data_IF_733736143572
#
_entry.id   IF_733736143572
#
_cell.length_a   1.000
_cell.length_b   1.000
_cell.length_c   1.000
_cell.angle_alpha   90.00
_cell.angle_beta   90.00
_cell.angle_gamma   90.00
#
_symmetry.space_group_name_H-M   'P 1'
#
loop_
_entity.id
_entity.type
_entity.pdbx_description
1 polymer ?
#
# COMPACT_ATOMS: atom_id res chain seq x y z
N UNK A 1 -12.02 -40.98 -8.19
CA UNK A 1 -13.02 -39.72 -8.77
C UNK A 1 -14.21 -39.43 -7.57
N UNK A 2 -14.05 -38.51 -7.23
CA UNK A 2 -15.48 -38.49 -6.64
C UNK A 2 -16.78 -38.40 -7.39
N UNK A 3 -17.75 -39.76 -7.33
CA UNK A 3 -18.59 -40.11 -8.38
C UNK A 3 -19.67 -38.73 -8.65
N UNK A 4 -19.11 -37.39 -8.67
CA UNK A 4 -20.05 -36.57 -8.71
C UNK A 4 -19.48 -35.61 -9.74
N UNK A 5 -19.63 -34.98 -10.68
CA UNK A 5 -19.15 -33.74 -11.58
C UNK A 5 -19.81 -32.56 -10.61
N UNK A 6 -19.24 -31.68 -10.19
CA UNK A 6 -19.57 -30.53 -9.24
C UNK A 6 -19.32 -29.38 -9.81
N UNK A 7 -20.26 -28.47 -9.83
CA UNK A 7 -20.41 -27.07 -10.52
C UNK A 7 -18.70 -26.24 -10.38
N UNK A 8 -18.02 -26.71 -8.82
CA UNK A 8 -16.96 -25.86 -9.04
C UNK A 8 -15.58 -25.48 -9.77
N UNK A 9 -16.17 -26.96 -10.81
CA UNK A 9 -14.78 -27.08 -11.76
C UNK A 9 -14.98 -26.27 -13.36
N UNK A 10 -16.20 -25.77 -12.90
CA UNK A 10 -16.09 -24.48 -13.92
C UNK A 10 -16.86 -23.37 -13.47
N UNK A 11 -16.68 -22.89 -12.20
CA UNK A 11 -17.01 -21.72 -11.36
C UNK A 11 -15.91 -20.79 -11.64
N UNK A 12 -16.54 -19.68 -11.84
CA UNK A 12 -15.66 -18.29 -12.35
C UNK A 12 -16.32 -17.49 -11.30
N UNK A 13 -15.72 -16.76 -9.97
CA UNK A 13 -15.99 -16.19 -9.40
C UNK A 13 -15.83 -14.79 -10.21
N UNK A 14 -17.07 -13.95 -9.92
CA UNK A 14 -17.56 -12.03 -9.97
C UNK A 14 -16.34 -11.38 -9.47
N UNK A 15 -15.84 -11.72 -8.06
CA UNK A 15 -15.24 -11.17 -7.06
C UNK A 15 -14.17 -12.15 -6.55
N UNK A 16 -12.58 -12.05 -7.05
CA UNK A 16 -11.58 -12.92 -6.26
C UNK A 16 -10.62 -12.33 -6.37
N UNK A 17 -9.74 -12.50 -5.10
CA UNK A 17 -8.84 -11.77 -4.54
C UNK A 17 -9.13 -9.94 -4.60
N UNK A 18 -10.34 -9.61 -4.33
CA UNK A 18 -10.65 -8.05 -3.95
C UNK A 18 -9.28 -7.00 -3.65
N UNK A 19 -8.83 -6.11 -3.98
CA UNK A 19 -7.76 -5.25 -3.93
C UNK A 19 -6.12 -6.52 -3.13
N UNK A 20 -5.64 -7.48 -3.72
CA UNK A 20 -4.89 -8.92 -3.65
C UNK A 20 -5.25 -9.37 -2.32
N UNK A 21 -6.81 -9.46 -1.32
CA UNK A 21 -6.23 -9.80 -0.27
C UNK A 21 -7.35 -11.27 -0.68
N UNK A 22 -6.65 -12.18 -0.05
CA UNK A 22 -7.48 -13.57 -0.80
C UNK A 22 -6.71 -14.87 -0.26
N UNK A 23 -7.12 -14.81 1.65
CA UNK A 23 -7.18 -15.35 2.31
C UNK A 23 -7.58 -16.73 2.38
N UNK A 24 -9.73 -16.23 1.91
CA UNK A 24 -10.24 -16.80 1.79
C UNK A 24 -10.49 -17.86 0.49
N UNK A 25 -9.94 -17.15 -0.38
CA UNK A 25 -9.92 -17.61 -2.45
C UNK A 25 -9.86 -19.52 -2.35
N UNK A 26 -9.40 -20.16 -1.83
CA UNK A 26 -9.02 -21.60 -1.84
C UNK A 26 -10.28 -22.12 -1.24
N UNK A 27 -11.51 -21.77 -0.81
CA UNK A 27 -12.58 -22.14 -0.07
C UNK A 27 -13.77 -21.41 -1.40
N UNK A 28 -13.61 -20.61 -2.35
CA UNK A 28 -14.81 -20.45 -2.88
C UNK A 28 -15.03 -21.85 -4.18
N UNK A 29 -14.39 -22.78 -4.60
CA UNK A 29 -15.04 -23.87 -5.10
C UNK A 29 -15.90 -24.27 -4.06
N UNK A 30 -15.75 -24.38 -3.07
CA UNK A 30 -16.24 -25.14 -1.64
C UNK A 30 -17.99 -24.91 -1.46
N UNK A 31 -17.23 -23.25 -1.66
CA UNK A 31 -18.63 -21.98 -1.37
C UNK A 31 -19.53 -22.66 -2.62
N UNK A 32 -19.46 -22.75 -3.39
CA UNK A 32 -19.64 -23.05 -4.81
C UNK A 32 -20.54 -24.33 -4.46
N UNK A 33 -20.07 -25.30 -3.76
CA UNK A 33 -20.56 -26.62 -4.33
C UNK A 33 -21.62 -26.74 -2.78
N UNK A 34 -21.40 -25.87 -1.81
CA UNK A 34 -21.72 -26.20 -0.96
C UNK A 34 -23.50 -25.27 -0.71
N UNK A 35 -23.60 -24.42 -1.39
CA UNK A 35 -24.86 -24.11 -1.83
C UNK A 35 -25.56 -24.25 -2.60
N UNK A 36 -25.41 -24.93 -3.70
CA UNK A 36 -25.79 -25.80 -4.22
C UNK A 36 -26.45 -27.13 -3.96
N UNK A 37 -25.89 -27.91 -3.49
CA UNK A 37 -26.49 -28.83 -2.22
C UNK A 37 -26.71 -28.46 -0.93
N UNK A 38 -26.52 -27.46 -0.07
CA UNK A 38 -27.66 -27.21 1.14
C UNK A 38 -28.66 -26.69 0.77
N UNK A 39 -28.70 -25.57 -0.35
CA UNK A 39 -29.67 -25.02 -0.82
C UNK A 39 -30.24 -24.32 0.26
N UNK A 40 -29.97 -23.43 1.01
CA UNK A 40 -30.14 -22.44 2.69
C UNK A 40 -30.88 -21.71 2.20
N UNK A 41 -32.00 -21.94 3.40
CA UNK A 41 -33.42 -20.52 2.75
C UNK A 41 -32.78 -18.79 3.59
N UNK A 42 -31.76 -19.31 4.79
CA UNK A 42 -31.28 -18.10 5.07
C UNK A 42 -30.33 -18.43 5.17
N UNK A 43 -28.92 -17.67 4.71
CA UNK A 43 -27.52 -17.42 4.84
C UNK A 43 -27.19 -16.09 5.57
N UNK A 44 -25.92 -16.54 6.77
CA UNK A 44 -25.47 -15.15 7.70
C UNK A 44 -24.05 -14.90 7.71
N UNK A 45 -23.11 -14.16 6.87
CA UNK A 45 -21.93 -14.32 7.27
C UNK A 45 -21.63 -12.77 8.26
N UNK A 46 -20.78 -13.15 8.90
CA UNK A 46 -19.91 -12.76 9.83
C UNK A 46 -18.64 -11.95 9.97
N UNK A 47 -18.46 -10.94 9.45
CA UNK A 47 -17.03 -10.29 9.09
C UNK A 47 -17.01 -10.69 7.40
N UNK A 48 -17.43 -9.54 6.91
CA UNK A 48 -17.27 -9.58 5.59
C UNK A 48 -16.08 -9.21 4.80
N UNK A 49 -15.53 -7.73 5.50
CA UNK A 49 -14.07 -7.31 4.91
C UNK A 49 -15.05 -6.88 3.31
N UNK A 50 -13.83 -7.02 2.30
CA UNK A 50 -14.13 -6.95 1.24
C UNK A 50 -14.85 -7.56 0.63
N UNK A 51 -15.60 -9.25 1.09
CA UNK A 51 -16.77 -9.74 0.62
C UNK A 51 -16.49 -10.67 -0.25
N UNK A 52 -15.02 -11.24 -0.45
CA UNK A 52 -14.64 -12.44 -1.32
C UNK A 52 -15.69 -13.37 -1.01
N UNK A 53 -15.77 -13.98 0.42
CA UNK A 53 -16.40 -15.03 0.56
C UNK A 53 -17.74 -14.93 0.39
N UNK A 54 -18.60 -13.76 0.99
CA UNK A 54 -19.95 -13.49 0.87
C UNK A 54 -20.76 -13.30 -1.13
N UNK A 55 -19.76 -12.88 -1.35
CA UNK A 55 -20.20 -13.11 -2.75
C UNK A 55 -19.56 -13.55 -3.65
N UNK A 56 -18.80 -14.98 -3.09
CA UNK A 56 -19.30 -16.55 -3.73
C UNK A 56 -20.19 -17.13 -3.46
N UNK A 57 -20.70 -16.86 -1.93
CA UNK A 57 -22.19 -17.70 -1.48
C UNK A 57 -23.23 -17.07 -2.31
N UNK A 58 -23.48 -15.16 -2.54
CA UNK A 58 -24.47 -14.75 -3.46
C UNK A 58 -24.06 -15.09 -4.75
N UNK A 59 -22.86 -15.19 -5.77
CA UNK A 59 -23.37 -15.48 -6.96
C UNK A 59 -23.71 -17.16 -6.86
N UNK A 60 -23.33 -17.93 -5.92
CA UNK A 60 -23.50 -19.61 -5.91
C UNK A 60 -25.17 -19.25 -5.75
N UNK A 61 -25.88 -18.99 -5.51
CA UNK A 61 -27.12 -18.51 -4.41
C UNK A 61 -27.96 -18.26 -6.20
N UNK A 62 -27.27 -17.20 -6.36
CA UNK A 62 -27.81 -16.91 -8.28
C UNK A 62 -27.66 -18.29 -9.39
N UNK A 63 -26.54 -18.57 -9.52
CA UNK A 63 -26.24 -19.95 -10.34
C UNK A 63 -27.21 -21.01 -10.00
N UNK A 64 -27.58 -21.46 -8.78
CA UNK A 64 -28.19 -22.79 -7.99
C UNK A 64 -29.73 -22.13 -8.25
N UNK A 65 -30.19 -20.45 -8.33
CA UNK A 65 -31.33 -20.52 -8.09
C UNK A 65 -31.62 -21.06 -6.97
N UNK A 66 -31.47 -21.04 -5.69
CA UNK A 66 -31.86 -21.37 -4.18
C UNK A 66 -32.93 -20.48 -3.75
N UNK A 67 -33.15 -19.21 -4.56
CA UNK A 67 -34.02 -18.46 -3.46
C UNK A 67 -33.92 -17.83 -2.46
N UNK A 68 -32.90 -18.22 -1.79
CA UNK A 68 -31.60 -17.87 -0.32
C UNK A 68 -31.85 -16.29 -0.01
N UNK A 69 -32.83 -15.79 1.44
CA UNK A 69 -31.89 -14.76 1.48
C UNK A 69 -30.46 -14.61 2.16
N UNK A 70 -29.43 -13.66 1.87
CA UNK A 70 -27.93 -13.56 2.58
C UNK A 70 -27.93 -12.29 3.02
N UNK A 71 -27.29 -12.37 4.40
CA UNK A 71 -26.63 -11.48 5.22
C UNK A 71 -25.51 -11.12 5.48
N UNK A 72 -24.62 -10.29 5.15
CA UNK A 72 -23.28 -10.18 5.50
C UNK A 72 -23.37 -9.03 6.48
N UNK A 73 -22.84 -9.47 7.91
CA UNK A 73 -23.23 -8.67 9.18
C UNK A 73 -21.06 -8.11 9.47
N UNK A 74 -21.04 -6.80 9.13
CA UNK A 74 -19.72 -6.26 9.76
C UNK A 74 -19.79 -4.51 10.18
N UNK A 75 -19.13 -4.10 10.73
CA UNK A 75 -18.94 -2.89 11.26
C UNK A 75 -18.20 -1.96 10.06
N UNK A 76 -17.45 -2.59 9.26
CA UNK A 76 -16.84 -1.78 8.14
C UNK A 76 -15.90 -0.91 8.91
N UNK A 77 -15.68 -1.39 10.13
CA UNK A 77 -14.58 -0.16 10.70
C UNK A 77 -13.28 -0.75 10.75
N UNK A 78 -12.94 -2.15 10.50
CA UNK A 78 -11.50 -3.24 11.15
C UNK A 78 -11.56 -3.31 12.33
N UNK A 79 -10.43 -3.76 12.45
CA UNK A 79 -9.70 -4.83 13.63
C UNK A 79 -8.73 -4.63 13.96
N UNK A 80 -8.20 -5.46 14.88
CA UNK A 80 -6.66 -5.55 15.46
C UNK A 80 -5.63 -6.61 14.67
N UNK A 81 -6.54 -7.88 14.04
CA UNK A 81 -6.33 -8.65 13.03
C UNK A 81 -6.15 -7.82 11.13
N UNK A 82 -7.21 -7.16 11.21
CA UNK A 82 -7.06 -6.57 10.00
C UNK A 82 -6.47 -5.16 9.59
N UNK A 83 -6.55 -4.22 10.70
CA UNK A 83 -6.41 -2.92 10.98
C UNK A 83 -7.56 -2.29 10.76
N UNK A 84 -7.51 -0.68 11.04
CA UNK A 84 -8.61 0.37 10.88
C UNK A 84 -9.33 0.37 9.26
N UNK A 85 -10.83 0.16 8.93
CA UNK A 85 -10.68 0.77 7.51
C UNK A 85 -11.19 2.05 7.35
N UNK A 86 -11.48 2.66 6.21
CA UNK A 86 -12.33 3.81 5.81
C UNK A 86 -13.70 3.25 4.96
N UNK A 87 -14.05 4.38 4.82
CA UNK A 87 -15.56 4.25 4.31
C UNK A 87 -15.80 3.52 3.08
N UNK A 88 -14.60 3.49 2.20
CA UNK A 88 -14.55 3.15 1.08
C UNK A 88 -14.39 1.49 0.94
N UNK A 89 -14.39 0.54 1.91
CA UNK A 89 -14.37 -0.69 2.06
C UNK A 89 -15.82 -1.00 1.82
N UNK A 90 -16.79 -0.26 2.37
CA UNK A 90 -18.15 -0.33 2.75
C UNK A 90 -18.59 -0.28 1.31
N UNK A 91 -18.37 1.55 0.84
CA UNK A 91 -18.66 1.50 -0.57
C UNK A 91 -18.06 0.82 -1.61
N UNK A 92 -17.02 -0.02 -1.70
CA UNK A 92 -17.33 -0.68 -2.62
C UNK A 92 -17.83 -2.01 -2.82
N UNK A 93 -18.05 -2.49 -1.53
CA UNK A 93 -18.78 -3.67 -0.94
C UNK A 93 -20.46 -3.33 -1.20
N UNK A 94 -20.74 -2.06 -1.23
CA UNK A 94 -22.51 -1.90 -1.17
C UNK A 94 -22.51 -1.72 -2.92
N UNK A 95 -21.58 -1.03 -3.50
CA UNK A 95 -21.80 -0.94 -5.01
C UNK A 95 -21.81 -2.00 -5.87
N UNK A 96 -21.14 -3.11 -5.26
CA UNK A 96 -20.63 -4.40 -5.90
C UNK A 96 -22.35 -5.35 -5.28
N UNK A 97 -22.87 -5.03 -4.08
CA UNK A 97 -23.57 -5.82 -3.52
C UNK A 97 -25.38 -5.61 -4.50
N UNK A 98 -25.14 -3.84 -5.15
CA UNK A 98 -26.42 -3.15 -5.32
C UNK A 98 -26.19 -3.68 -7.01
N UNK A 99 -25.40 -3.65 -7.35
CA UNK A 99 -25.03 -4.23 -9.01
C UNK A 99 -25.59 -5.76 -9.34
N UNK A 100 -25.27 -6.56 -8.50
CA UNK A 100 -25.37 -7.77 -8.70
C UNK A 100 -26.11 -8.82 -7.86
N UNK A 101 -26.48 -8.08 -6.47
CA UNK A 101 -27.15 -9.11 -5.51
C UNK A 101 -28.09 -8.51 -4.48
N UNK A 102 -28.79 -6.91 -4.81
CA UNK A 102 -29.50 -6.27 -4.25
C UNK A 102 -31.11 -7.01 -4.03
N UNK A 103 -31.17 -7.93 -4.89
CA UNK A 103 -32.33 -8.53 -5.07
C UNK A 103 -32.88 -9.36 -3.62
N UNK A 104 -32.19 -9.94 -2.52
CA UNK A 104 -31.73 -11.00 -1.91
C UNK A 104 -30.51 -10.65 -0.92
N UNK A 105 -29.61 -9.84 -1.18
CA UNK A 105 -28.85 -9.84 -0.43
C UNK A 105 -28.36 -8.45 0.46
N UNK A 106 -28.44 -8.81 1.88
CA UNK A 106 -28.16 -7.32 3.11
C UNK A 106 -26.95 -7.15 3.24
N UNK A 107 -26.86 -5.77 3.84
CA UNK A 107 -25.52 -5.57 4.13
C UNK A 107 -26.16 -4.76 5.62
N UNK A 108 -25.91 -5.31 6.72
CA UNK A 108 -26.01 -4.97 8.07
C UNK A 108 -24.91 -4.15 8.51
N UNK A 109 -24.82 -2.92 8.62
CA UNK A 109 -23.45 -1.98 8.89
C UNK A 109 -23.22 -2.10 10.68
N UNK A 110 -23.10 -2.74 11.30
CA UNK A 110 -24.03 -3.17 12.68
C UNK A 110 -22.72 -4.27 13.70
N UNK A 111 -22.68 -4.10 14.94
CA UNK A 111 -21.84 -5.30 15.56
C UNK A 111 -22.53 -6.29 15.33
N UNK A 112 -21.78 -7.71 15.76
CA UNK A 112 -22.87 -9.04 15.52
C UNK A 112 -23.44 -9.53 16.43
N UNK A 113 -23.58 -9.02 17.53
CA UNK A 113 -24.75 -8.84 18.81
C UNK A 113 -25.41 -7.99 18.67
N UNK A 114 -26.04 -6.81 17.88
CA UNK A 114 -26.25 -5.50 17.75
C UNK A 114 -27.26 -6.90 16.36
N UNK A 115 -27.35 -7.23 15.29
CA UNK A 115 -27.34 -8.38 14.05
C UNK A 115 -28.09 -9.42 14.93
N UNK A 116 -27.65 -9.97 15.51
CA UNK A 116 -27.94 -11.66 16.17
C UNK A 116 -29.70 -11.50 16.85
N UNK A 117 -29.78 -9.92 17.41
CA UNK A 117 -31.41 -9.64 18.09
C UNK A 117 -32.39 -9.72 16.87
N UNK A 118 -32.12 -9.81 15.48
CA UNK A 118 -32.62 -9.15 14.65
C UNK A 118 -32.95 -11.04 13.82
N UNK A 119 -32.39 -11.62 14.22
CA UNK A 119 -32.79 -13.15 13.78
C UNK A 119 -33.66 -13.76 15.17
N UNK A 120 -34.49 -14.87 14.58
CA UNK A 120 -35.20 -15.93 15.59
C UNK A 120 -34.35 -16.51 15.61
N UNK A 121 -34.66 -17.52 16.75
CA UNK A 121 -34.05 -18.64 17.11
C UNK A 121 -34.20 -20.14 15.94
N UNK A 122 -32.98 -20.54 15.62
CA UNK A 122 -33.61 -22.17 14.95
C UNK A 122 -33.60 -21.30 13.24
N UNK A 123 -33.62 -20.10 12.68
CA UNK A 123 -33.87 -19.30 11.42
C UNK A 123 -32.91 -20.00 9.92
N UNK A 124 -31.32 -19.56 10.93
CA UNK A 124 -29.94 -19.79 9.86
C UNK A 124 -30.09 -21.35 9.36
N UNK A 125 -29.94 -21.02 8.03
CA UNK A 125 -29.47 -22.60 7.57
C UNK A 125 -27.62 -22.80 7.88
N UNK A 126 -27.50 -22.18 7.36
CA UNK A 126 -26.17 -21.53 7.24
C UNK A 126 -25.26 -20.11 7.26
N UNK A 127 -24.54 -20.46 8.78
CA UNK A 127 -23.71 -19.12 9.21
C UNK A 127 -22.22 -19.69 8.79
N UNK A 128 -21.50 -18.53 8.94
CA UNK A 128 -19.83 -18.23 8.49
C UNK A 128 -19.84 -17.20 9.25
N UNK A 129 -18.66 -17.67 9.86
CA UNK A 129 -18.16 -16.99 11.39
C UNK A 129 -16.58 -16.46 10.98
N UNK A 130 -16.29 -15.21 10.48
CA UNK A 130 -14.52 -14.76 9.81
C UNK A 130 -14.89 -13.77 10.24
N UNK A 131 -14.72 -12.95 11.63
CA UNK A 131 -14.98 -11.95 12.21
C UNK A 131 -13.42 -11.24 12.97
N UNK A 132 -13.42 -11.65 14.25
CA UNK A 132 -12.37 -11.39 14.87
C UNK A 132 -11.41 -12.59 15.32
N UNK A 133 -9.85 -13.24 15.46
CA UNK A 133 -9.59 -14.55 15.62
C UNK A 133 -9.32 -14.81 16.63
N UNK A 134 -9.19 -14.22 17.87
CA UNK A 134 -8.79 -14.74 18.72
C UNK A 134 -9.95 -15.46 19.45
N UNK A 135 -9.28 -16.69 20.62
CA UNK A 135 -10.06 -17.37 21.05
C UNK A 135 -11.70 -16.90 21.40
N UNK A 136 -11.47 -15.52 22.93
CA UNK A 136 -12.49 -15.00 23.14
C UNK A 136 -13.31 -14.42 22.16
N UNK A 137 -13.07 -13.97 21.23
CA UNK A 137 -14.01 -13.19 20.31
C UNK A 137 -14.67 -14.34 19.38
N UNK A 138 -14.37 -15.47 19.01
CA UNK A 138 -14.95 -16.00 17.87
C UNK A 138 -15.94 -17.35 19.07
N UNK A 139 -15.59 -17.75 20.20
CA UNK A 139 -16.12 -18.30 21.17
C UNK A 139 -17.25 -17.10 21.93
N UNK A 140 -17.13 -15.63 21.63
CA UNK A 140 -18.17 -14.79 22.02
C UNK A 140 -19.53 -15.05 20.85
N UNK A 141 -18.99 -15.11 19.80
CA UNK A 141 -19.66 -15.31 18.17
C UNK A 141 -19.90 -16.37 18.20
N UNK A 142 -19.64 -17.79 18.34
CA UNK A 142 -20.21 -19.03 18.07
C UNK A 142 -21.44 -19.15 18.90
N UNK A 143 -21.13 -18.40 20.76
CA UNK A 143 -22.01 -19.05 21.22
C UNK A 143 -23.10 -18.40 21.08
N UNK A 144 -22.98 -16.49 20.91
CA UNK A 144 -24.51 -15.82 20.65
C UNK A 144 -25.17 -15.97 19.59
N UNK A 145 -24.22 -16.60 18.13
CA UNK A 145 -25.20 -16.90 17.24
C UNK A 145 -25.57 -18.67 17.12
N UNK A 146 -24.92 -19.54 17.87
CA UNK A 146 -25.60 -21.14 17.80
C UNK A 146 -26.92 -21.40 17.96
N UNK A 147 -27.59 -20.32 19.32
CA UNK A 147 -28.94 -20.67 19.04
C UNK A 147 -29.91 -20.34 17.52
N UNK A 148 -28.95 -19.41 16.96
CA UNK A 148 -29.69 -18.91 15.67
C UNK A 148 -29.85 -19.90 14.62
N UNK A 149 -28.73 -20.71 14.53
CA UNK A 149 -28.75 -21.91 13.96
C UNK A 149 -29.96 -22.77 13.91
N UNK A 150 -30.53 -23.10 12.91
CA UNK A 150 -31.33 -24.35 13.20
C UNK A 150 -31.03 -25.85 13.29
N UNK A 151 -31.47 -26.51 13.68
CA UNK A 151 -31.13 -27.93 13.75
C UNK A 151 -30.82 -28.54 12.54
N UNK A 152 -29.63 -29.12 12.17
CA UNK A 152 -29.18 -29.75 10.81
C UNK A 152 -28.74 -28.83 10.56
N UNK A 153 -28.50 -27.50 10.69
CA UNK A 153 -27.56 -25.90 10.51
C UNK A 153 -26.33 -26.16 9.98
N UNK A 154 -25.20 -25.63 9.57
CA UNK A 154 -24.30 -25.95 9.52
C UNK A 154 -23.71 -24.26 9.64
N UNK A 155 -22.39 -24.21 10.63
CA UNK A 155 -21.53 -23.42 10.90
C UNK A 155 -20.30 -23.58 10.05
N UNK A 156 -19.61 -22.40 9.81
CA UNK A 156 -18.28 -22.18 8.83
C UNK A 156 -17.26 -21.47 9.86
N UNK A 157 -16.10 -21.84 10.18
CA UNK A 157 -15.14 -21.05 10.69
C UNK A 157 -13.97 -21.00 10.40
N UNK A 158 -13.45 -19.69 9.82
CA UNK A 158 -12.22 -19.50 9.12
C UNK A 158 -11.06 -19.34 10.05
N UNK A 159 -9.99 -19.44 9.22
CA UNK A 159 -8.72 -19.50 10.29
C UNK A 159 -8.33 -20.67 10.84
N UNK A 160 -9.52 -21.77 11.35
CA UNK A 160 -9.06 -22.88 11.63
C UNK A 160 -7.93 -23.79 11.86
N UNK A 161 -6.62 -23.53 10.98
CA UNK A 161 -5.28 -23.85 10.44
C UNK A 161 -4.33 -22.86 10.98
N UNK A 162 -4.59 -21.73 11.86
CA UNK A 162 -3.83 -21.01 11.97
C UNK A 162 -3.62 -20.67 13.35
N UNK A 163 -2.04 -20.71 13.81
CA UNK A 163 -1.52 -21.46 15.60
C UNK A 163 -0.30 -20.32 15.65
N UNK A 164 -0.69 -19.19 14.88
CA UNK A 164 0.70 -18.15 14.93
C UNK A 164 -0.09 -17.03 16.11
N UNK A 165 0.79 -16.56 16.45
CA UNK A 165 0.12 -15.19 17.72
C UNK A 165 -0.73 -15.39 18.67
N UNK A 166 -2.04 -14.44 18.46
CA UNK A 166 -3.49 -14.89 19.41
C UNK A 166 -4.35 -15.18 18.42
N UNK A 167 -4.38 -16.14 17.67
CA UNK A 167 -4.91 -16.86 16.80
C UNK A 167 -5.62 -18.28 17.48
N UNK A 168 -7.10 -17.67 17.72
CA UNK A 168 -7.80 -19.05 18.91
C UNK A 168 -8.89 -19.72 18.08
N UNK A 169 -9.28 -19.53 16.81
CA UNK A 169 -10.48 -20.83 16.36
C UNK A 169 -9.76 -22.55 15.85
N UNK A 170 -8.46 -22.36 15.85
CA UNK A 170 -8.46 -23.65 16.08
C UNK A 170 -8.37 -24.57 17.42
N UNK A 171 -8.06 -23.47 18.54
CA UNK A 171 -8.66 -24.35 19.85
C UNK A 171 -10.05 -23.99 19.93
N UNK A 172 -11.27 -23.43 19.67
CA UNK A 172 -12.54 -23.76 18.99
C UNK A 172 -12.91 -25.15 18.27
N UNK A 173 -12.11 -25.04 17.46
CA UNK A 173 -12.31 -26.22 16.94
C UNK A 173 -12.07 -27.43 17.54
N UNK A 174 -11.13 -27.26 18.13
CA UNK A 174 -10.75 -28.54 18.40
C UNK A 174 -11.79 -29.08 20.16
N UNK A 175 -12.29 -27.98 20.98
CA UNK A 175 -13.09 -28.47 21.95
C UNK A 175 -14.75 -28.84 21.04
N UNK A 176 -14.97 -28.61 19.83
CA UNK A 176 -15.90 -28.57 19.53
C UNK A 176 -15.88 -29.93 18.78
N UNK A 177 -14.83 -30.40 18.43
CA UNK A 177 -14.63 -31.96 18.83
C UNK A 177 -14.77 -33.11 19.26
N UNK A 178 -14.51 -32.55 20.95
CA UNK A 178 -14.95 -33.47 21.77
C UNK A 178 -16.65 -33.05 22.16
N UNK A 179 -17.27 -32.35 21.58
CA UNK A 179 -18.70 -32.51 21.56
C UNK A 179 -19.19 -33.60 20.64
N UNK A 180 -20.34 -33.54 20.94
CA UNK A 180 -21.31 -34.99 20.38
C UNK A 180 -21.93 -33.93 18.44
N UNK A 181 -20.55 -33.73 18.32
CA UNK A 181 -21.02 -32.82 16.69
C UNK A 181 -20.19 -33.49 16.04
N UNK A 182 -21.03 -33.60 14.66
CA UNK A 182 -20.23 -33.79 13.28
C UNK A 182 -19.41 -32.51 13.00
N UNK A 183 -18.06 -32.42 13.20
CA UNK A 183 -16.95 -31.60 12.64
C UNK A 183 -16.04 -32.31 11.60
N UNK A 184 -16.14 -31.12 10.65
CA UNK A 184 -15.11 -32.13 9.69
C UNK A 184 -14.44 -30.16 9.77
N UNK A 185 -13.05 -30.24 8.63
CA UNK A 185 -11.87 -29.14 8.45
C UNK A 185 -11.19 -29.63 6.86
N UNK A 186 -11.14 -28.20 6.50
CA UNK A 186 -10.08 -28.25 5.30
C UNK A 186 -8.92 -27.47 6.18
N UNK A 187 -7.88 -27.82 5.40
CA UNK A 187 -6.63 -27.20 6.22
C UNK A 187 -5.88 -26.27 4.98
N UNK A 188 -5.90 -26.22 3.57
CA UNK A 188 -5.18 -25.27 3.08
C UNK A 188 -6.28 -23.63 3.35
N UNK A 189 -5.83 -22.83 3.00
CA UNK A 189 -6.14 -21.29 2.95
C UNK A 189 -6.91 -20.99 4.15
N UNK A 190 -5.34 -21.60 4.95
CA UNK A 190 -5.61 -21.01 6.28
C UNK A 190 -6.79 -22.03 7.27
N UNK A 191 -7.52 -22.70 6.71
CA UNK A 191 -8.14 -23.54 7.14
C UNK A 191 -9.70 -23.24 7.22
N UNK A 192 -10.58 -24.54 7.20
CA UNK A 192 -12.13 -24.26 7.61
C UNK A 192 -12.74 -25.19 8.25
N UNK A 193 -13.20 -24.75 9.62
CA UNK A 193 -13.83 -25.40 10.45
C UNK A 193 -15.04 -25.69 9.68
N UNK A 194 -16.02 -27.27 9.72
CA UNK A 194 -17.12 -27.27 9.57
C UNK A 194 -17.68 -27.73 10.67
N UNK A 195 -19.04 -27.29 11.31
CA UNK A 195 -19.69 -27.58 12.27
C UNK A 195 -21.18 -28.06 11.78
N UNK A 196 -21.57 -28.85 12.37
CA UNK A 196 -22.96 -29.15 11.93
C UNK A 196 -23.98 -29.41 13.29
N UNK A 197 -24.41 -28.74 12.75
CA UNK A 197 -25.64 -28.62 14.39
C UNK A 197 -26.49 -29.71 14.63
N UNK A 198 -26.80 -30.57 15.76
CA UNK A 198 -27.42 -31.91 15.43
C UNK A 198 -29.04 -31.93 15.05
N UNK A 199 -29.68 -32.49 14.21
CA UNK A 199 -31.01 -32.63 13.66
C UNK A 199 -30.68 -33.25 12.68
N UNK A 200 -32.09 -33.28 11.65
CA UNK A 200 -32.18 -34.05 10.03
C UNK A 200 -31.30 -33.24 9.20
N UNK A 201 -30.14 -34.38 8.79
CA UNK A 201 -29.38 -33.91 8.09
C UNK A 201 -29.23 -34.26 6.68
N UNK A 202 -28.90 -33.99 5.31
CA UNK A 202 -28.67 -34.85 4.37
C UNK A 202 -27.49 -35.65 4.14
N UNK A 203 -27.72 -37.25 3.76
CA UNK A 203 -26.64 -37.82 3.81
C UNK A 203 -25.89 -38.25 2.61
N UNK A 204 -26.07 -37.36 1.78
CA UNK A 204 -25.35 -37.04 0.63
C UNK A 204 -24.18 -36.24 0.56
N UNK A 205 -23.44 -36.46 -0.88
CA UNK A 205 -22.47 -35.01 -1.16
C UNK A 205 -21.00 -35.04 -0.17
N UNK A 206 -20.58 -33.98 -0.43
CA UNK A 206 -19.35 -33.34 0.05
C UNK A 206 -19.07 -33.12 1.37
N UNK A 207 -20.45 -32.63 2.31
CA UNK A 207 -20.38 -32.29 3.45
C UNK A 207 -20.91 -33.96 3.76
N UNK A 208 -21.44 -34.43 3.90
CA UNK A 208 -21.37 -35.85 4.19
C UNK A 208 -20.09 -36.84 4.77
N UNK A 209 -19.30 -36.42 3.25
CA UNK A 209 -17.92 -36.87 3.22
C UNK A 209 -16.79 -36.06 4.40
N UNK A 210 -17.07 -35.06 4.91
CA UNK A 210 -15.95 -34.36 5.28
C UNK A 210 -16.34 -34.71 7.14
N UNK A 211 -17.70 -34.37 7.08
CA UNK A 211 -18.15 -34.68 8.64
C UNK A 211 -18.04 -36.53 8.89
N UNK A 212 -17.91 -37.49 8.05
CA UNK A 212 -17.94 -38.89 8.38
C UNK A 212 -16.66 -38.89 8.86
N UNK A 213 -16.33 -40.58 8.74
CA UNK A 213 -15.20 -41.04 9.39
C UNK A 213 -14.03 -42.11 8.63
N UNK A 214 -14.42 -41.90 6.77
CA UNK A 214 -13.71 -42.31 6.28
C UNK A 214 -12.41 -41.43 5.64
N UNK A 215 -11.31 -41.27 5.96
CA UNK A 215 -9.96 -40.53 6.21
C UNK A 215 -9.98 -40.35 4.89
N UNK A 216 -9.86 -41.55 3.93
CA UNK A 216 -9.54 -41.49 2.55
C UNK A 216 -10.73 -40.48 1.69
N UNK A 217 -11.78 -41.15 1.66
CA UNK A 217 -12.76 -39.92 0.92
C UNK A 217 -12.69 -38.50 1.79
N UNK A 218 -12.49 -37.95 2.96
CA UNK A 218 -11.86 -36.97 3.30
C UNK A 218 -10.93 -36.28 2.66
N UNK A 219 -10.09 -36.52 2.50
CA UNK A 219 -8.69 -36.60 1.60
C UNK A 219 -8.60 -36.32 0.40
N UNK A 220 -9.56 -37.33 -0.22
CA UNK A 220 -9.79 -36.83 -1.44
C UNK A 220 -10.64 -35.57 -1.66
N UNK A 221 -11.62 -35.30 -1.25
CA UNK A 221 -12.30 -34.10 -0.97
C UNK A 221 -11.66 -33.07 -0.51
N UNK A 222 -10.59 -32.82 0.18
CA UNK A 222 -10.13 -32.13 0.29
C UNK A 222 -8.80 -31.83 -1.01
N UNK A 223 -8.33 -32.62 -1.36
CA UNK A 223 -7.72 -32.47 -2.64
C UNK A 223 -8.43 -32.02 -3.71
N UNK A 224 -9.45 -32.58 -3.83
CA UNK A 224 -10.26 -31.93 -5.16
C UNK A 224 -10.60 -30.87 -5.03
N UNK A 225 -10.79 -29.93 -4.00
CA UNK A 225 -11.07 -28.99 -3.48
C UNK A 225 -9.62 -27.60 -3.73
N UNK A 226 -8.63 -28.35 -3.69
CA UNK A 226 -7.30 -27.53 -3.53
C UNK A 226 -7.33 -27.44 -5.05
N UNK A 227 -7.48 -28.14 -5.47
CA UNK A 227 -6.84 -28.49 -7.13
C UNK A 227 -8.04 -27.16 -7.82
N UNK A 228 -9.39 -27.64 -7.63
CA UNK A 228 -10.10 -26.28 -7.94
C UNK A 228 -9.61 -24.69 -7.75
N UNK A 229 -9.40 -24.99 -6.51
CA UNK A 229 -8.20 -23.75 -5.71
C UNK A 229 -7.31 -23.18 -6.61
N UNK A 230 -6.25 -24.10 -6.78
CA UNK A 230 -5.31 -23.43 -7.17
C UNK A 230 -5.60 -23.51 -9.15
N UNK A 231 -6.31 -24.11 -9.95
CA UNK A 231 -6.92 -23.71 -11.17
C UNK A 231 -7.63 -22.04 -10.99
N UNK A 232 -8.45 -22.05 -9.93
CA UNK A 232 -8.88 -20.38 -9.83
C UNK A 232 -7.13 -19.36 -9.69
N UNK A 233 -6.60 -19.67 -8.84
CA UNK A 233 -5.17 -19.06 -8.64
C UNK A 233 -4.55 -18.78 -9.79
N UNK A 234 -4.11 -20.25 -10.36
CA UNK A 234 -3.45 -19.95 -12.08
C UNK A 234 -4.40 -18.89 -13.01
N UNK A 235 -5.62 -18.90 -12.77
CA UNK A 235 -6.06 -18.61 -13.99
C UNK A 235 -6.33 -16.82 -13.84
N UNK A 236 -5.97 -16.97 -12.68
CA UNK A 236 -6.07 -14.80 -11.73
C UNK A 236 -4.56 -14.71 -12.45
N UNK A 237 -3.61 -15.26 -11.42
CA UNK A 237 -2.09 -14.66 -11.78
C UNK A 237 -1.76 -14.77 -13.69
N UNK A 238 -2.38 -15.95 -13.99
CA UNK A 238 -2.15 -16.08 -15.42
C UNK A 238 -2.74 -14.54 -16.44
N UNK A 239 -4.36 -13.96 -15.80
CA UNK A 239 -4.86 -12.78 -16.22
C UNK A 239 -3.89 -11.88 -15.62
N UNK A 240 -3.32 -11.69 -15.00
CA UNK A 240 -2.64 -10.41 -14.00
C UNK A 240 -1.29 -10.65 -14.71
N UNK A 241 -0.75 -12.09 -14.90
CA UNK A 241 0.74 -11.89 -15.69
C UNK A 241 0.69 -10.93 -16.98
N UNK A 242 -0.34 -11.39 -17.64
CA UNK A 242 -0.91 -10.21 -19.03
C UNK A 242 -0.96 -9.02 -18.98
N UNK A 243 -0.97 -8.26 -18.02
CA UNK A 243 -1.45 -6.88 -16.96
C UNK A 243 -0.19 -6.44 -16.15
N UNK A 244 0.76 -6.49 -16.57
CA UNK A 244 2.18 -6.46 -15.76
C UNK A 244 2.03 -5.20 -14.87
N UNK A 245 1.25 -4.19 -15.52
CA UNK A 245 1.48 -2.65 -15.13
C UNK A 245 0.11 -2.72 -13.89
N UNK A 246 -0.69 -3.12 -13.66
CA UNK A 246 -1.41 -3.62 -13.02
C UNK A 246 -1.06 -4.09 -11.26
N UNK A 247 -1.27 -2.99 -10.42
CA UNK A 247 -0.78 -3.22 -9.03
C UNK A 247 -1.88 -3.35 -8.21
N UNK A 248 -2.41 -4.37 -7.03
CA UNK A 248 -3.03 -4.23 -5.83
C UNK A 248 -2.22 -3.32 -5.00
N UNK A 249 -2.77 -2.28 -4.36
CA UNK A 249 -2.02 -1.41 -3.36
C UNK A 249 -2.77 -0.92 -2.39
N UNK A 250 -2.22 -0.97 -1.45
CA UNK A 250 -2.99 0.56 -0.42
C UNK A 250 -2.36 1.34 -0.32
N UNK A 251 -2.89 2.69 -0.69
CA UNK A 251 -2.40 3.95 -0.64
C UNK A 251 -3.23 4.68 0.79
N UNK A 252 -2.29 5.12 1.78
CA UNK A 252 -2.69 5.63 2.88
C UNK A 252 -2.26 7.46 3.14
N UNK A 253 -2.84 8.16 3.59
CA UNK A 253 -2.54 9.20 3.60
C UNK A 253 -3.28 9.68 5.61
N UNK A 254 -1.62 10.05 6.11
CA UNK A 254 -2.13 10.82 7.20
C UNK A 254 -2.10 12.16 7.41
N UNK A 255 -2.53 12.72 8.48
CA UNK A 255 -2.16 13.94 9.14
C UNK A 255 -1.60 14.08 10.58
N UNK A 256 -0.85 15.10 11.19
CA UNK A 256 -0.62 15.46 12.36
C UNK A 256 -0.73 17.02 13.05
N UNK A 257 -0.89 17.10 14.12
CA UNK A 257 -0.50 18.20 14.49
C UNK A 257 0.98 18.77 14.88
N UNK A 258 1.62 19.91 15.19
CA UNK A 258 2.62 20.18 15.47
C UNK A 258 2.60 19.74 16.97
N UNK A 259 4.36 19.18 16.86
CA UNK A 259 5.06 18.27 17.67
C UNK A 259 4.21 16.81 18.05
N UNK A 260 3.28 16.48 17.10
CA UNK A 260 2.70 15.02 17.15
C UNK A 260 3.26 14.51 16.56
N UNK A 261 3.46 12.65 16.78
CA UNK A 261 3.41 11.54 15.77
C UNK A 261 2.30 11.37 14.79
N UNK A 262 2.84 10.82 14.07
CA UNK A 262 1.64 10.14 13.13
C UNK A 262 1.81 8.89 13.83
N UNK A 263 -0.21 8.66 13.61
CA UNK A 263 -0.59 7.67 14.34
C UNK A 263 -1.96 7.11 13.56
N UNK A 264 -1.98 5.73 13.31
CA UNK A 264 -3.17 5.32 12.85
C UNK A 264 -4.53 5.75 12.16
N UNK A 265 -4.98 6.22 14.40
CA UNK A 265 -6.22 7.15 14.41
C UNK A 265 -6.09 8.17 13.47
N UNK A 266 -5.32 8.92 12.67
CA UNK A 266 -4.99 10.30 12.12
C UNK A 266 -4.26 9.67 10.60
N UNK A 267 -5.62 8.95 10.05
CA UNK A 267 -5.07 8.13 8.73
C UNK A 267 -6.30 7.95 7.63
N UNK A 268 -6.33 7.94 6.69
CA UNK A 268 -7.21 7.01 5.84
C UNK A 268 -6.50 6.49 5.07
N UNK A 269 -7.06 5.38 4.75
CA UNK A 269 -6.55 4.06 3.88
C UNK A 269 -7.34 3.75 2.42
N UNK A 270 -7.06 3.60 1.59
CA UNK A 270 -7.70 3.25 0.47
C UNK A 270 -7.07 2.15 -0.46
N UNK A 271 -7.52 1.02 -0.23
CA UNK A 271 -7.12 -0.33 -1.12
C UNK A 271 -7.59 -0.29 -2.35
N UNK A 272 -6.69 -0.21 -3.59
CA UNK A 272 -7.43 -0.24 -5.13
C UNK A 272 -6.25 -1.15 -5.97
N UNK A 273 -6.96 -1.02 -7.17
CA UNK A 273 -6.17 -1.69 -8.17
C UNK A 273 -5.56 -0.50 -9.03
N UNK A 274 -4.16 0.36 -9.49
CA UNK A 274 -3.96 0.72 -10.13
C UNK A 274 -3.49 0.15 -11.40
N UNK A 275 -3.78 0.72 -12.65
CA UNK A 275 -3.71 0.27 -14.06
C UNK A 275 -2.54 0.59 -14.84
N UNK A 276 -1.80 0.34 -16.08
CA UNK A 276 -1.44 1.44 -16.90
C UNK A 276 -2.27 2.59 -17.24
N UNK A 277 -3.74 2.97 -16.94
CA UNK A 277 -4.40 3.95 -17.43
C UNK A 277 -4.14 4.92 -16.41
N UNK A 278 -4.07 5.80 -16.18
CA UNK A 278 -3.81 7.12 -14.69
C UNK A 278 -5.57 7.17 -14.07
N UNK A 279 -5.37 6.59 -13.09
CA UNK A 279 -6.65 6.69 -12.09
C UNK A 279 -6.35 7.83 -11.42
N UNK A 280 -7.47 8.29 -10.49
CA UNK A 280 -7.73 9.16 -9.14
C UNK A 280 -7.79 8.38 -8.50
N UNK A 281 -7.01 8.41 -7.23
CA UNK A 281 -7.29 8.14 -5.71
C UNK A 281 -7.96 9.18 -5.08
N UNK A 282 -9.17 9.36 -4.37
CA UNK A 282 -9.63 10.29 -3.16
C UNK A 282 -9.92 10.34 -1.85
N UNK A 283 -9.17 10.73 -1.08
CA UNK A 283 -9.05 10.93 0.47
C UNK A 283 -9.78 11.84 1.12
N UNK A 284 -11.01 11.65 1.44
CA UNK A 284 -12.55 12.54 2.06
C UNK A 284 -12.00 12.66 3.40
N UNK A 285 -11.20 13.62 3.47
CA UNK A 285 -10.86 14.04 4.77
C UNK A 285 -11.37 15.37 5.71
N UNK A 286 -12.15 14.16 6.68
CA UNK A 286 -12.72 15.10 7.58
C UNK A 286 -12.55 16.37 7.81
N UNK A 287 -13.82 17.10 8.62
CA UNK A 287 -13.22 17.99 9.58
C UNK A 287 -12.47 18.20 10.79
N UNK A 288 -11.52 18.35 11.04
CA UNK A 288 -10.44 17.75 11.83
C UNK A 288 -10.16 19.20 13.18
N UNK A 289 -10.36 18.39 14.15
CA UNK A 289 -10.47 19.49 15.20
C UNK A 289 -9.44 19.87 15.76
N UNK A 290 -8.38 20.07 15.40
CA UNK A 290 -7.42 20.43 15.74
C UNK A 290 -6.05 21.08 13.90
N UNK A 291 -5.89 21.95 14.08
CA UNK A 291 -5.12 22.27 12.28
C UNK A 291 -3.85 21.25 11.78
N UNK A 292 -4.23 20.91 10.78
CA UNK A 292 -3.16 20.15 10.04
C UNK A 292 -1.84 20.49 9.94
N UNK A 293 -0.47 20.31 10.82
CA UNK A 293 0.51 21.03 10.71
C UNK A 293 1.50 20.47 9.21
N UNK A 294 1.52 18.71 9.16
CA UNK A 294 2.12 17.95 8.26
C UNK A 294 1.11 16.76 7.47
N UNK A 295 1.19 16.42 6.23
CA UNK A 295 0.50 15.83 5.79
C UNK A 295 1.32 14.61 4.88
N UNK A 296 1.11 13.33 5.73
CA UNK A 296 2.38 12.25 4.71
C UNK A 296 1.71 11.43 3.56
N UNK A 297 2.11 11.09 3.00
CA UNK A 297 1.56 10.45 1.77
C UNK A 297 2.16 8.81 1.48
N UNK A 298 1.48 7.90 1.94
CA UNK A 298 2.27 6.28 1.54
C UNK A 298 1.32 6.25 0.63
N UNK A 299 2.19 5.67 -0.84
CA UNK A 299 1.78 5.66 -1.86
C UNK A 299 1.41 4.05 -2.37
N UNK A 300 2.60 3.27 -1.75
CA UNK A 300 2.05 1.95 -1.59
C UNK A 300 2.14 1.01 -0.28
N UNK A 301 1.67 0.17 0.26
CA UNK A 301 1.84 -0.90 1.22
C UNK A 301 3.14 -1.83 0.64
N UNK A 302 3.20 -2.26 -0.74
CA UNK A 302 4.03 -3.01 -0.96
C UNK A 302 5.08 -2.42 -1.92
N UNK A 303 6.19 -3.34 -2.71
CA UNK A 303 7.12 -3.03 -3.65
C UNK A 303 6.25 -2.92 -4.98
N UNK A 304 6.44 -1.83 -5.76
CA UNK A 304 5.42 -1.67 -6.78
C UNK A 304 6.13 -0.11 -7.34
N UNK A 305 5.71 -0.25 -9.20
CA UNK A 305 6.24 0.53 -9.96
C UNK A 305 5.23 1.85 -10.49
N UNK A 306 5.32 3.31 -10.23
CA UNK A 306 4.49 3.92 -9.86
C UNK A 306 4.59 5.22 -10.53
N UNK A 307 3.61 5.79 -11.75
CA UNK A 307 3.56 7.36 -12.29
C UNK A 307 3.60 7.89 -11.18
N UNK A 308 3.49 8.80 -10.46
CA UNK A 308 2.75 9.61 -9.76
C UNK A 308 2.51 10.71 -10.84
N UNK A 309 1.17 11.30 -11.07
CA UNK A 309 1.08 12.48 -12.15
C UNK A 309 0.47 14.17 -11.99
N UNK A 310 -0.43 14.21 -10.65
CA UNK A 310 -0.85 14.95 -10.27
C UNK A 310 -0.66 14.30 -8.46
N UNK A 311 -0.71 15.58 -7.93
CA UNK A 311 -0.75 15.44 -6.35
C UNK A 311 -1.81 16.58 -6.31
N UNK A 312 -3.41 16.91 -5.42
CA UNK A 312 -4.16 17.99 -5.61
C UNK A 312 -4.94 18.30 -4.41
N UNK A 313 -5.20 19.10 -3.44
CA UNK A 313 -6.21 18.98 -2.39
C UNK A 313 -7.19 19.97 -2.90
N UNK A 314 -8.35 19.68 -2.72
CA UNK A 314 -9.84 20.27 -2.74
C UNK A 314 -10.15 20.81 -1.45
N UNK A 315 -11.52 22.00 -1.06
CA UNK A 315 -12.17 22.34 0.20
C UNK A 315 -13.33 21.30 -0.58
N UNK A 316 -14.04 21.41 0.75
CA UNK A 316 -15.21 20.63 1.15
C UNK A 316 -16.49 20.73 -0.08
N UNK A 317 -16.38 22.09 -0.73
CA UNK A 317 -17.25 22.85 -1.72
C UNK A 317 -16.86 22.91 -3.20
N UNK A 318 -15.41 21.92 -3.12
CA UNK A 318 -15.25 21.52 -4.63
C UNK A 318 -13.50 22.30 -5.13
N UNK A 319 -13.81 23.19 -4.19
CA UNK A 319 -12.74 24.48 -4.58
C UNK A 319 -11.39 24.04 -4.74
N UNK A 320 -10.18 24.28 -5.83
CA UNK A 320 -9.42 23.87 -5.69
C UNK A 320 -8.10 24.83 -4.69
N UNK A 321 -7.63 24.38 -3.83
CA UNK A 321 -6.87 24.77 -2.61
C UNK A 321 -5.75 25.13 -3.48
N UNK A 322 -4.86 24.20 -3.56
CA UNK A 322 -3.44 23.48 -4.16
C UNK A 322 -3.37 22.23 -5.21
N UNK A 323 -2.71 22.17 -5.93
CA UNK A 323 -1.82 21.32 -7.26
C UNK A 323 -0.34 21.31 -7.53
N UNK A 324 0.10 20.05 -7.25
CA UNK A 324 1.51 19.73 -7.51
C UNK A 324 1.24 18.66 -8.76
N UNK A 325 2.27 19.50 -9.65
CA UNK A 325 2.44 18.49 -10.85
C UNK A 325 4.31 18.29 -10.83
N UNK A 326 3.96 16.87 -10.00
CA UNK A 326 5.19 16.02 -9.61
C UNK A 326 6.63 16.52 -10.56
N UNK A 327 6.86 16.63 -11.31
CA UNK A 327 7.80 16.44 -12.35
C UNK A 327 8.30 18.07 -12.38
N UNK A 328 7.48 18.60 -12.13
CA UNK A 328 7.82 20.34 -11.91
C UNK A 328 8.80 20.37 -10.74
N UNK A 329 8.29 19.46 -9.83
CA UNK A 329 8.73 19.65 -8.49
C UNK A 329 9.10 18.39 -7.71
N UNK A 330 10.30 17.75 -9.16
CA UNK A 330 11.10 16.84 -8.28
C UNK A 330 11.55 16.90 -7.32
N UNK A 331 12.89 17.63 -7.24
CA UNK A 331 13.39 18.74 -6.12
C UNK A 331 12.73 18.44 -5.12
N UNK A 332 11.51 19.05 -4.70
CA UNK A 332 11.04 19.22 -3.86
C UNK A 332 10.22 18.11 -3.09
N UNK A 333 10.00 16.91 -4.12
CA UNK A 333 9.24 15.55 -3.62
C UNK A 333 10.62 14.48 -3.17
N UNK A 334 11.88 15.03 -3.36
CA UNK A 334 13.07 13.81 -3.35
C UNK A 334 13.35 14.58 -1.82
N UNK A 335 13.46 15.65 -1.86
CA UNK A 335 13.85 16.20 -0.49
C UNK A 335 12.77 15.87 0.81
N UNK A 336 11.60 15.53 0.21
CA UNK A 336 10.61 14.96 1.87
C UNK A 336 10.39 13.47 1.41
N UNK A 337 11.47 13.12 0.78
CA UNK A 337 11.51 11.85 1.30
C UNK A 337 11.29 11.15 -0.05
N UNK A 338 10.39 11.76 -1.00
CA UNK A 338 10.02 10.83 -2.60
C UNK A 338 11.15 10.00 -3.46
N UNK A 339 11.69 8.92 -3.50
CA UNK A 339 12.54 8.29 -4.66
C UNK A 339 11.74 8.31 -5.60
N UNK A 340 12.12 9.20 -6.36
CA UNK A 340 11.28 9.16 -7.84
C UNK A 340 12.30 10.31 -8.89
N UNK A 341 11.97 9.73 -10.60
CA UNK A 341 12.65 10.09 -11.55
C UNK A 341 11.79 10.24 -12.39
N UNK A 342 12.28 11.35 -13.09
CA UNK A 342 11.08 12.02 -14.12
C UNK A 342 10.94 11.27 -15.55
N UNK A 343 9.25 11.09 -15.64
CA UNK A 343 9.18 9.98 -17.17
C UNK A 343 9.34 10.63 -18.17
N UNK A 344 10.39 10.48 -19.06
CA UNK A 344 10.88 11.58 -20.00
C UNK A 344 9.78 11.58 -20.86
N UNK A 345 8.49 11.72 -20.98
CA UNK A 345 7.52 12.26 -21.61
C UNK A 345 6.56 13.24 -21.02
N UNK A 346 7.48 13.73 -19.93
CA UNK A 346 6.65 14.71 -19.18
C UNK A 346 5.49 14.32 -18.45
N UNK A 347 4.50 13.06 -18.56
CA UNK A 347 3.78 12.52 -18.01
C UNK A 347 3.54 12.66 -15.96
N UNK A 348 4.63 12.65 -15.29
CA UNK A 348 4.89 12.75 -14.31
C UNK A 348 6.21 12.30 -13.50
N UNK A 349 6.68 11.71 -12.36
CA UNK A 349 7.55 11.14 -12.06
C UNK A 349 7.37 9.42 -11.47
N UNK A 350 8.38 8.82 -12.25
CA UNK A 350 8.40 7.56 -11.59
C UNK A 350 8.63 7.25 -10.43
N UNK A 351 8.04 6.59 -9.10
CA UNK A 351 8.20 6.15 -7.64
C UNK A 351 9.07 4.79 -7.97
N UNK A 352 10.15 4.73 -7.04
CA UNK A 352 10.96 3.13 -7.20
C UNK A 352 11.88 2.81 -5.55
N UNK A 353 10.64 3.32 -4.79
CA UNK A 353 11.13 2.95 -3.48
C UNK A 353 10.69 1.46 -3.25
N UNK A 354 11.65 0.79 -2.59
CA UNK A 354 11.77 -0.76 -1.83
C UNK A 354 12.36 -0.57 -0.76
N UNK A 355 11.76 -1.33 0.08
CA UNK A 355 10.61 -2.03 0.18
C UNK A 355 9.81 -2.04 1.51
N UNK A 356 9.68 -0.55 1.83
CA UNK A 356 8.50 -0.44 2.76
C UNK A 356 7.93 0.44 2.90
N UNK A 357 7.49 0.74 0.95
CA UNK A 357 6.57 1.69 0.73
C UNK A 357 7.08 2.80 0.57
N UNK A 358 6.55 3.60 -0.53
CA UNK A 358 6.71 5.01 -1.07
C UNK A 358 6.03 5.83 -0.17
N UNK A 359 6.96 6.30 0.85
CA UNK A 359 6.21 7.64 2.12
C UNK A 359 7.20 8.63 1.95
N UNK A 360 5.94 10.04 1.50
CA UNK A 360 6.77 10.89 1.98
C UNK A 360 5.99 12.22 2.34
N UNK A 361 6.21 13.54 2.64
CA UNK A 361 5.60 14.65 3.00
C UNK A 361 5.70 15.12 1.83
N UNK A 362 3.69 16.02 2.13
CA UNK A 362 3.34 16.80 0.98
C UNK A 362 3.69 17.84 0.79
N UNK A 363 4.88 18.13 -0.02
CA UNK A 363 5.70 19.62 0.14
C UNK A 363 4.54 20.87 0.20
N UNK A 364 4.80 21.98 0.75
CA UNK A 364 3.62 22.47 1.29
C UNK A 364 2.78 22.97 2.32
N UNK A 365 2.76 21.52 2.99
CA UNK A 365 2.17 21.51 4.59
C UNK A 365 2.14 22.89 5.52
N UNK A 366 3.33 23.60 5.38
CA UNK A 366 3.32 24.67 5.70
C UNK A 366 2.93 26.10 5.85
N UNK A 367 2.25 25.97 4.71
CA UNK A 367 1.53 27.53 3.83
C UNK A 367 -0.15 27.49 4.12
N UNK A 368 -0.86 25.99 4.46
CA UNK A 368 -2.48 25.85 4.50
C UNK A 368 -2.47 24.86 5.98
N UNK A 369 -2.42 25.52 7.08
CA UNK A 369 -2.87 25.20 8.23
C UNK A 369 -4.66 25.15 8.39
N UNK A 370 -4.90 25.39 7.51
CA UNK A 370 -6.24 25.98 7.30
C UNK A 370 -7.06 24.79 6.33
N UNK A 371 -6.29 24.00 5.79
CA UNK A 371 -6.93 23.51 4.08
C UNK A 371 -7.76 22.09 4.81
N UNK A 372 -7.28 21.90 6.11
CA UNK A 372 -8.18 20.40 6.83
C UNK A 372 -9.23 20.61 7.46
N UNK A 373 -9.09 21.92 8.23
CA UNK A 373 -9.67 21.99 9.42
C UNK A 373 -11.28 22.22 9.39
N UNK A 374 -11.88 22.65 7.63
CA UNK A 374 -13.24 22.25 7.68
C UNK A 374 -13.60 21.53 6.92
N UNK A 375 -12.49 20.24 7.22
CA UNK A 375 -12.28 18.85 5.75
C UNK A 375 -12.47 19.31 4.66
N UNK A 376 -12.49 18.46 3.56
CA UNK A 376 -11.74 18.72 2.08
C UNK A 376 -10.82 17.20 1.80
N UNK A 377 -11.17 16.95 0.10
CA UNK A 377 -10.67 16.13 -0.48
C UNK A 377 -9.02 16.29 -1.07
N UNK A 378 -8.54 14.91 -0.65
CA UNK A 378 -7.11 14.99 -1.01
C UNK A 378 -7.29 13.81 -2.32
N UNK A 379 -6.52 14.38 -3.60
CA UNK A 379 -6.56 13.70 -5.13
C UNK A 379 -5.17 13.48 -5.39
N UNK A 380 -4.88 12.35 -5.66
CA UNK A 380 -3.72 11.19 -6.40
C UNK A 380 -4.30 10.97 -7.76
N UNK A 381 -3.39 11.59 -8.38
CA UNK A 381 -3.07 10.88 -10.16
C UNK A 381 -1.91 9.70 -10.28
N UNK A 382 -2.28 8.61 -10.13
CA UNK A 382 -1.62 7.63 -10.20
C UNK A 382 -1.63 6.66 -11.51
N UNK A 383 -0.89 5.67 -12.26
CA UNK A 383 -0.94 4.82 -12.95
C UNK A 383 0.30 3.55 -12.22
N UNK A 384 0.24 2.25 -12.80
CA UNK A 384 0.63 1.42 -12.76
C UNK A 384 1.79 1.21 -13.98
N UNK A 385 3.06 0.78 -13.96
CA UNK A 385 4.27 0.70 -14.45
C UNK A 385 4.72 -0.52 -14.73
N UNK A 386 4.74 -1.73 -15.81
CA UNK A 386 5.21 -2.47 -16.06
C UNK A 386 6.85 -2.19 -15.73
N UNK A 387 7.04 -3.26 -14.19
CA UNK A 387 8.63 -3.43 -14.17
C UNK A 387 9.65 -3.40 -15.36
N UNK A 388 9.44 -4.06 -16.36
CA UNK A 388 10.44 -4.41 -17.49
C UNK A 388 10.38 -2.64 -17.98
N UNK A 389 9.80 -2.09 -18.29
CA UNK A 389 9.20 -0.58 -18.25
C UNK A 389 9.84 0.25 -17.50
N UNK A 390 9.85 0.16 -16.44
CA UNK A 390 10.27 0.84 -15.30
C UNK A 390 11.61 0.65 -15.05
N UNK A 391 12.34 -0.44 -15.29
CA UNK A 391 13.90 -0.89 -15.31
C UNK A 391 14.48 -0.04 -16.56
N UNK A 392 13.74 0.17 -17.73
CA UNK A 392 14.04 1.00 -18.90
C UNK A 392 14.43 2.39 -18.22
N UNK A 393 13.29 3.07 -17.74
CA UNK A 393 12.84 4.41 -17.50
C UNK A 393 13.99 4.95 -16.67
N UNK A 394 14.37 4.14 -15.45
CA UNK A 394 15.39 4.23 -14.54
C UNK A 394 16.85 4.14 -14.95
N UNK A 395 16.89 3.31 -16.18
CA UNK A 395 18.23 3.80 -16.69
C UNK A 395 18.73 4.41 -17.70
N UNK A 396 17.43 5.12 -18.67
CA UNK A 396 17.36 5.72 -18.82
C UNK A 396 18.10 7.36 -18.25
N UNK A 397 16.98 7.60 -17.21
CA UNK A 397 17.03 8.75 -16.05
C UNK A 397 18.61 8.41 -15.79
N UNK A 398 18.94 7.66 -15.39
CA UNK A 398 20.64 7.57 -14.79
C UNK A 398 21.73 8.25 -15.77
N UNK A 399 21.40 7.49 -17.23
CA UNK A 399 22.26 8.02 -18.20
C UNK A 399 21.96 9.35 -18.48
N UNK A 400 21.17 9.70 -18.43
CA UNK A 400 20.66 11.35 -18.64
C UNK A 400 21.54 12.14 -17.43
N UNK A 401 21.39 11.74 -16.50
CA UNK A 401 22.06 12.44 -14.64
C UNK A 401 23.35 12.04 -15.09
N UNK A 402 23.72 11.18 -15.30
CA UNK A 402 25.58 10.64 -15.30
C UNK A 402 25.92 11.81 -16.86
N UNK A 403 25.42 11.69 -18.07
CA UNK A 403 25.48 13.05 -18.68
C UNK A 403 25.29 14.33 -18.32
N UNK A 404 24.87 14.96 -17.48
CA UNK A 404 24.67 15.92 -17.11
C UNK A 404 25.75 16.39 -16.02
N UNK A 405 25.90 15.55 -15.08
CA UNK A 405 27.53 15.64 -14.01
C UNK A 405 28.58 15.72 -14.77
N UNK A 406 28.99 14.63 -15.70
CA UNK A 406 29.70 15.11 -16.92
C UNK A 406 30.12 16.07 -17.49
N UNK A 407 29.14 16.74 -18.16
CA UNK A 407 29.42 17.92 -18.44
C UNK A 407 29.48 19.16 -17.32
N UNK A 408 28.81 19.41 -16.43
CA UNK A 408 28.84 19.89 -15.57
C UNK A 408 30.57 19.96 -14.68
N UNK A 409 31.02 19.24 -14.68
CA UNK A 409 32.47 18.59 -14.13
C UNK A 409 33.52 18.89 -15.22
N UNK A 410 32.92 19.01 -16.67
CA UNK A 410 34.19 19.52 -17.95
C UNK A 410 33.66 21.04 -17.59
N UNK A 411 33.33 21.55 -17.69
CA UNK A 411 32.84 22.88 -17.45
C UNK A 411 33.58 23.76 -16.34
N UNK A 412 33.85 22.58 -15.12
CA UNK A 412 34.62 23.38 -13.37
C UNK A 412 35.63 23.15 -14.28
N UNK A 413 36.17 21.58 -14.92
CA UNK A 413 37.48 21.78 -15.24
C UNK A 413 38.37 22.73 -16.19
N UNK A 414 37.68 22.83 -16.76
CA UNK A 414 38.10 24.08 -17.52
C UNK A 414 37.89 25.81 -16.85
N UNK A 415 37.19 26.05 -16.14
CA UNK A 415 37.36 27.51 -15.34
C UNK A 415 38.56 27.55 -14.27
N UNK A 416 38.86 26.07 -13.61
CA UNK A 416 39.94 25.71 -12.72
C UNK A 416 41.05 26.09 -13.60
N UNK A 417 41.30 25.74 -15.02
CA UNK A 417 42.45 25.25 -15.82
C UNK A 417 42.51 26.82 -16.19
N UNK A 418 41.70 27.77 -16.70
CA UNK A 418 41.57 29.21 -17.08
C UNK A 418 42.24 29.95 -15.77
N UNK A 419 41.99 29.74 -14.45
CA UNK A 419 41.91 30.19 -13.14
C UNK A 419 43.61 30.17 -12.91
N UNK A 420 44.23 28.51 -13.32
CA UNK A 420 45.37 28.64 -12.65
C UNK A 420 46.43 29.09 -13.89
N UNK A 421 46.16 29.50 -15.06
CA UNK A 421 46.38 30.01 -16.04
C UNK A 421 47.02 31.46 -15.78
N UNK A 422 45.80 32.12 -15.37
CA UNK A 422 45.62 33.71 -14.57
C UNK A 422 46.71 33.63 -13.54
N UNK A 423 46.58 33.14 -12.76
CA UNK A 423 47.62 32.90 -11.39
C UNK A 423 48.91 32.41 -12.19
N UNK A 424 49.25 31.19 -12.62
CA UNK A 424 50.75 31.53 -13.77
C UNK A 424 51.39 33.01 -14.30
N UNK A 425 50.49 33.61 -14.66
CA UNK A 425 50.61 35.20 -15.48
C UNK A 425 50.54 35.78 -14.41
N UNK A 426 50.04 36.49 -13.40
CA UNK A 426 50.26 36.50 -12.01
C UNK A 426 51.57 36.65 -11.85
N UNK A 427 51.57 35.54 -11.22
CA UNK A 427 53.07 35.03 -10.64
C UNK A 427 54.35 35.30 -11.23
N UNK A 428 54.37 35.38 -12.61
CA UNK A 428 55.06 35.81 -13.53
C UNK A 428 55.51 37.11 -13.52
N UNK A 429 54.15 38.01 -13.35
CA UNK A 429 54.28 39.57 -13.48
C UNK A 429 54.90 39.95 -12.10
N UNK A 430 54.51 39.55 -11.06
CA UNK A 430 55.14 39.34 -9.81
C UNK A 430 56.34 39.01 -9.71
N UNK A 431 57.14 38.50 -10.45
CA UNK A 431 58.70 37.87 -10.47
C UNK A 431 59.50 38.97 -11.46
N UNK A 432 58.47 39.94 -12.61
CA UNK A 432 59.09 40.73 -13.21
C UNK A 432 59.30 42.23 -11.77
N UNK A 433 58.27 42.28 -11.07
CA UNK A 433 58.41 43.34 -10.38
C UNK A 433 59.54 43.28 -9.29
N UNK A 434 59.58 41.79 -8.77
CA UNK A 434 60.73 41.82 -7.96
C UNK A 434 62.08 41.84 -8.66
N UNK A 435 62.52 41.46 -9.51
CA UNK A 435 63.45 41.51 -10.21
C UNK A 435 63.83 43.07 -10.51
N UNK A 436 63.04 44.07 -10.71
CA UNK A 436 63.13 45.22 -11.10
C UNK A 436 63.20 46.25 -9.56
N UNK A 437 62.35 45.85 -8.69
CA UNK A 437 62.55 46.30 -7.82
C UNK A 437 64.18 46.03 -6.87
N UNK A 438 64.54 44.76 -7.28
CA UNK A 438 66.29 44.49 -6.97
C UNK A 438 66.80 44.84 -7.48
N UNK A 439 66.81 45.40 -8.56
CA UNK A 439 67.39 46.25 -9.89
C UNK A 439 67.78 47.92 -9.21
N UNK A 440 66.47 48.40 -9.08
CA UNK A 440 66.26 49.92 -8.25
C UNK A 440 67.04 49.60 -7.03
N UNK A 441 66.65 49.22 -6.04
CA UNK A 441 67.58 49.00 -4.84
C UNK A 441 68.99 49.15 -4.91
N UNK A 442 69.63 47.99 -5.63
CA UNK A 442 70.71 48.18 -6.23
C UNK A 442 71.65 49.79 -6.82
N UNK A 443 71.22 50.08 -7.70
CA UNK A 443 70.98 51.28 -8.26
C UNK A 443 70.63 52.33 -7.61
N UNK A 444 70.02 52.19 -6.16
CA UNK A 444 70.23 53.29 -5.04
C UNK A 444 71.49 53.26 -4.25
N UNK A 445 71.98 52.06 -4.28
CA UNK A 445 73.16 51.81 -3.13
C UNK A 445 74.30 52.22 -4.16
N UNK A 446 74.52 51.79 -4.88
CA UNK A 446 75.25 52.79 -5.95
C UNK A 446 75.82 54.11 -5.90
N UNK A 447 74.23 55.21 -5.74
CA UNK A 447 74.25 56.21 -6.02
C UNK A 447 74.74 56.72 -4.77
N UNK A 448 73.85 56.46 -3.80
CA UNK A 448 74.65 56.81 -2.39
C UNK A 448 75.46 56.25 -2.05
N UNK A 449 76.90 55.18 -2.69
CA UNK A 449 77.93 55.29 -2.17
C UNK A 449 78.68 56.33 -3.25
N UNK A 450 78.56 56.94 -4.36
CA UNK A 450 78.70 57.63 -5.60
C UNK A 450 78.95 58.93 -4.73
N UNK A 451 77.13 59.35 -3.83
CA UNK A 451 77.22 60.54 -3.05
C UNK A 451 78.32 60.62 -2.33
N UNK A 452 78.65 59.33 -1.46
CA UNK A 452 79.70 59.43 -0.03
C UNK A 452 81.38 59.48 -0.79
N UNK A 453 81.48 59.18 -1.98
CA UNK A 453 82.59 59.61 -2.80
C UNK A 453 82.84 61.02 -2.94
N UNK A 454 81.73 61.83 -3.66
CA UNK A 454 81.61 63.07 -3.74
C UNK A 454 81.60 63.84 -2.04
N UNK A 455 80.73 63.62 -1.09
CA UNK A 455 81.05 64.54 0.03
C UNK A 455 82.11 63.89 0.45
N UNK A 456 83.20 62.86 0.54
CA UNK A 456 84.87 62.97 0.74
C UNK A 456 85.60 63.69 0.02
N UNK A 457 85.81 63.84 -1.18
CA UNK A 457 86.06 64.69 -2.42
C UNK A 457 85.67 66.16 -1.81
N UNK A 458 84.77 66.75 -0.93
CA UNK A 458 84.47 67.83 -0.98
C UNK A 458 84.91 68.45 -0.05
N UNK A 459 85.27 67.50 1.43
CA UNK A 459 85.64 67.99 2.25
C UNK A 459 87.22 67.95 2.37
N UNK A 460 87.87 66.81 1.58
CA UNK A 460 89.28 67.19 1.17
C UNK A 460 89.73 68.33 0.49
N UNK A 461 88.95 68.48 0.00
CA UNK A 461 88.76 70.17 -1.20
C UNK A 461 88.96 71.53 -0.04
N UNK A 462 87.62 71.46 1.04
CA UNK A 462 87.72 72.40 1.84
C UNK A 462 88.59 72.49 2.80
N UNK A 463 89.21 71.29 3.70
CA UNK A 463 90.55 71.10 4.21
C UNK A 463 91.61 71.90 3.35
N UNK A 464 91.80 71.64 2.15
CA UNK A 464 92.95 71.94 1.40
C UNK A 464 93.00 73.57 1.46
N UNK A 465 91.48 74.07 1.19
CA UNK A 465 91.06 75.63 1.13
C UNK A 465 91.74 76.30 2.41
N UNK A 466 91.35 75.96 3.52
CA UNK A 466 91.02 76.23 4.94
C UNK A 466 93.00 76.25 5.29
N UNK A 467 93.42 75.34 4.57
CA UNK A 467 94.99 75.62 4.87
C UNK A 467 96.24 76.53 4.32
N UNK A 468 95.34 77.41 3.61
CA UNK A 468 95.71 78.46 2.90
C UNK A 468 95.55 79.67 3.53
#
# INVERSE_FOLDING_TARGET
MLPFTLPSLSFSPRRYRPHGVGNWSGHIPFARDLIDWLRPGVLVELGTHFGESYFAFCQAIVESGTGTEAYAVDTWQGDVHTGAYGDEVFHDVESHNAEHYGAFSHLLRMTFDEAASQFENDSIDLLHIDGLHTYEAVLHDFETWWPKVRPGGIVLLHDSFVQHGDFGVWKLLAELRDRPLPVGEFVHSNGLGIVCKSGEQRDDGVVSILLGGDERLQASVRKYYEVCADHLEHKFWSARRARPADWDLTTQLFWRAEGESFTESASLRVAHTVTAECSRIAFEVPALPVPVAELRLDLTDQPAFLTVHSIAARQSNGELLWSIVPEEKIDELRSAGLHCVAVGDGSGVLVFDAPEGASFLIPKAKANSQVLSEGGTILVGISGVDPARAVSQLRSASEAEVTKITSELQKHDRALSEAQQVSLQRLAELQQYHDAFATAERLSLERLAELERYGRVLAETQQLANER
#
